data_IF_146915568401
#
_entry.id   IF_146915568401
#
_cell.length_a   1.000
_cell.length_b   1.000
_cell.length_c   1.000
_cell.angle_alpha   90.00
_cell.angle_beta   90.00
_cell.angle_gamma   90.00
#
_symmetry.space_group_name_H-M   'P 1'
#
loop_
_entity.id
_entity.type
_entity.pdbx_description
1 polymer ?
#
# COMPACT_ATOMS: atom_id res chain seq x y z
N UNK A 1 -13.03 -4.48 6.71
CA UNK A 1 -13.47 -3.69 5.34
C UNK A 1 -12.76 -2.14 5.12
N UNK A 2 -12.16 -1.48 4.43
CA UNK A 2 -12.10 -0.27 4.21
C UNK A 2 -12.83 0.52 3.30
N UNK A 3 -13.78 1.26 3.95
CA UNK A 3 -14.16 2.42 2.66
C UNK A 3 -14.06 3.71 2.60
N UNK A 4 -13.69 3.79 1.25
CA UNK A 4 -13.40 5.72 1.02
C UNK A 4 -14.40 6.13 0.41
N UNK A 5 -14.68 7.39 1.05
CA UNK A 5 -16.31 8.16 0.72
C UNK A 5 -15.70 9.44 0.07
N UNK A 6 -15.70 9.98 -1.26
CA UNK A 6 -15.27 10.93 -1.91
C UNK A 6 -13.96 11.18 -1.46
N UNK A 7 -12.82 10.58 -1.41
CA UNK A 7 -11.38 10.67 -0.79
C UNK A 7 -11.04 11.36 -1.91
N UNK A 8 -10.60 12.82 -1.36
CA UNK A 8 -9.13 13.37 -2.04
C UNK A 8 -8.06 13.31 -1.26
N UNK A 9 -6.78 12.78 -2.30
CA UNK A 9 -5.63 12.65 -1.20
C UNK A 9 -4.62 13.65 -1.92
N UNK A 10 -3.76 14.19 -1.23
CA UNK A 10 -2.56 15.05 -1.78
C UNK A 10 -1.74 16.22 -0.75
N UNK A 11 -1.00 16.67 -1.14
CA UNK A 11 -0.29 17.47 0.05
C UNK A 11 -0.02 18.71 0.20
N UNK A 12 0.16 19.30 0.93
CA UNK A 12 0.89 21.18 0.24
C UNK A 12 2.12 21.21 0.06
N UNK A 13 1.99 22.05 -1.17
CA UNK A 13 2.90 22.51 -2.26
C UNK A 13 3.36 24.19 -2.20
N UNK A 14 4.10 24.38 -1.68
CA UNK A 14 4.61 25.71 -1.17
C UNK A 14 2.93 26.46 -0.33
N UNK A 15 2.36 27.13 -1.26
CA UNK A 15 1.49 28.26 -1.04
C UNK A 15 -0.23 27.31 -1.34
N UNK A 16 0.26 26.28 -2.44
CA UNK A 16 -0.76 25.70 -3.15
C UNK A 16 -0.92 24.33 -2.49
N UNK A 17 -1.84 23.63 -2.64
CA UNK A 17 -2.33 22.07 -2.46
C UNK A 17 -2.37 21.50 -3.99
N UNK A 18 -1.18 20.40 -3.85
CA UNK A 18 -1.37 19.42 -4.74
C UNK A 18 -1.96 18.36 -4.29
N UNK A 19 -3.38 17.97 -5.39
CA UNK A 19 -4.02 17.29 -5.48
C UNK A 19 -3.75 16.52 -6.33
N UNK A 20 -4.15 14.47 -5.90
CA UNK A 20 -3.13 13.23 -6.52
C UNK A 20 -4.12 12.94 -7.14
N UNK A 21 -5.98 12.65 -7.13
CA UNK A 21 -6.59 11.91 -7.52
C UNK A 21 -8.23 13.01 -7.53
N UNK A 22 -9.33 12.54 -8.19
CA UNK A 22 -10.70 12.93 -8.02
C UNK A 22 -10.89 11.92 -6.74
N UNK A 23 -12.34 12.31 -6.78
CA UNK A 23 -12.96 11.76 -5.31
C UNK A 23 -13.47 10.64 -5.93
N UNK A 24 -12.67 9.73 -4.89
CA UNK A 24 -12.61 8.46 -4.96
C UNK A 24 -13.73 7.57 -3.57
N UNK A 25 -14.57 6.56 -4.39
CA UNK A 25 -15.75 6.10 -3.66
C UNK A 25 -15.40 4.22 -3.67
N UNK A 26 -14.55 3.77 -2.85
CA UNK A 26 -14.15 2.43 -2.89
C UNK A 26 -14.04 1.45 -1.66
N UNK A 27 -14.14 0.47 -2.09
CA UNK A 27 -14.52 -0.66 -0.55
C UNK A 27 -13.01 -1.97 -0.95
N UNK A 28 -12.48 -2.16 -0.23
CA UNK A 28 -11.15 -3.31 -0.14
C UNK A 28 -12.09 -4.16 1.13
N UNK A 29 -12.76 -5.37 0.45
CA UNK A 29 -13.35 -6.12 1.33
C UNK A 29 -12.92 -7.17 2.45
N UNK A 30 -12.93 -7.87 3.22
CA UNK A 30 -12.80 -8.59 4.21
C UNK A 30 -12.47 -10.15 3.11
N UNK A 31 -11.57 -10.70 3.61
CA UNK A 31 -11.09 -11.93 3.20
C UNK A 31 -10.76 -12.04 1.53
N UNK A 32 -10.43 -10.51 1.08
CA UNK A 32 -9.86 -10.15 -0.50
C UNK A 32 -8.36 -9.70 -0.17
N UNK A 33 -7.95 -9.90 -1.14
CA UNK A 33 -6.05 -9.42 -1.78
C UNK A 33 -6.94 -8.25 -2.56
N UNK A 34 -6.40 -7.28 -2.48
CA UNK A 34 -6.64 -5.43 -3.24
C UNK A 34 -5.28 -5.02 -3.78
N UNK A 35 -5.06 -5.11 -4.86
CA UNK A 35 -4.10 -4.26 -4.95
C UNK A 35 -3.93 -2.69 -5.92
N UNK A 36 -3.45 -1.79 -5.42
CA UNK A 36 -3.46 -0.63 -5.91
C UNK A 36 -2.31 -0.44 -6.75
N UNK A 37 -3.03 -0.31 -8.00
CA UNK A 37 -1.82 0.17 -8.94
C UNK A 37 -1.98 1.31 -9.86
N UNK A 38 -0.46 1.88 -10.17
CA UNK A 38 -0.48 3.03 -10.52
C UNK A 38 0.92 3.27 -11.70
N UNK A 39 1.19 4.61 -12.07
CA UNK A 39 2.84 5.04 -12.20
C UNK A 39 3.16 5.55 -10.85
N UNK A 40 4.77 5.68 -11.01
CA UNK A 40 5.15 6.06 -10.17
C UNK A 40 5.10 8.17 -10.05
N UNK A 41 4.74 8.06 -8.93
CA UNK A 41 4.10 9.57 -8.61
C UNK A 41 3.09 9.50 -8.75
N UNK A 42 1.72 8.70 -8.75
CA UNK A 42 0.67 8.65 -8.83
C UNK A 42 -0.44 8.90 -7.29
N UNK A 43 0.29 8.86 -6.75
CA UNK A 43 0.37 9.55 -5.22
C UNK A 43 -0.44 8.10 -4.45
N UNK A 44 0.40 6.56 -5.41
CA UNK A 44 -0.35 5.11 -4.33
C UNK A 44 0.07 5.24 -2.67
N UNK A 45 1.53 5.68 -2.99
CA UNK A 45 1.79 5.84 -1.05
C UNK A 45 0.91 7.23 -0.47
N UNK A 46 0.61 7.99 -1.02
CA UNK A 46 0.31 9.09 0.32
C UNK A 46 -1.43 8.46 -0.19
N UNK A 47 -2.18 7.89 -0.85
CA UNK A 47 -3.36 7.00 -0.77
C UNK A 47 -3.49 6.03 0.68
N UNK A 48 -2.37 4.79 0.12
CA UNK A 48 -1.84 4.15 1.36
C UNK A 48 -1.59 4.72 3.39
N UNK A 49 -0.97 6.02 3.16
CA UNK A 49 -0.68 7.03 4.12
C UNK A 49 -1.77 7.30 4.82
N UNK A 50 -2.34 7.81 4.16
CA UNK A 50 -4.30 8.74 4.38
C UNK A 50 -4.72 7.52 4.74
N UNK A 51 -5.19 6.19 4.56
CA UNK A 51 -5.51 5.22 4.54
C UNK A 51 -5.73 4.67 6.10
N UNK A 52 -4.12 4.75 6.33
CA UNK A 52 -3.53 4.09 7.76
C UNK A 52 -3.55 5.55 8.61
N UNK A 53 -4.49 6.70 8.04
CA UNK A 53 -4.51 7.55 9.23
C UNK A 53 -2.96 8.67 9.40
N UNK A 54 -2.17 8.42 9.23
CA UNK A 54 -0.96 9.25 9.14
C UNK A 54 -1.29 10.34 8.39
N UNK A 55 -1.48 10.29 7.51
CA UNK A 55 -2.09 11.74 6.78
C UNK A 55 -3.41 12.21 6.55
N UNK A 56 -3.54 13.29 6.76
CA UNK A 56 -4.94 13.90 6.32
C UNK A 56 -5.57 13.59 5.49
N UNK A 57 -6.74 13.48 4.57
CA UNK A 57 -7.64 13.81 3.12
C UNK A 57 -7.54 14.99 3.37
N UNK A 58 -7.53 15.50 1.88
CA UNK A 58 -7.78 16.80 1.91
C UNK A 58 -9.50 16.83 1.75
N UNK A 59 -10.01 16.10 1.40
CA UNK A 59 -11.39 15.88 1.37
C UNK A 59 -12.23 14.12 1.49
N UNK A 60 -13.51 14.42 1.86
CA UNK A 60 -13.81 12.92 2.38
C UNK A 60 -13.84 12.41 3.61
N UNK A 61 -13.65 10.69 3.59
CA UNK A 61 -13.21 10.02 4.33
C UNK A 61 -12.96 8.81 4.87
N UNK A 62 -12.56 7.94 5.40
CA UNK A 62 -11.51 6.79 5.42
C UNK A 62 -12.37 6.45 6.54
N UNK A 63 -13.13 5.65 5.99
CA UNK A 63 -13.95 4.74 7.00
C UNK A 63 -13.11 2.88 7.60
N UNK A 64 -12.80 2.92 8.48
CA UNK A 64 -11.90 1.41 9.30
C UNK A 64 -13.04 0.39 9.89
N UNK A 65 -13.58 0.01 9.18
CA UNK A 65 -14.60 -1.27 9.79
C UNK A 65 -16.16 -0.51 10.22
N UNK A 66 -16.46 0.36 9.86
CA UNK A 66 -17.64 1.59 9.36
C UNK A 66 -17.03 2.75 10.31
N UNK A 67 -15.83 3.08 11.41
CA UNK A 67 -15.60 3.93 12.23
C UNK A 67 -14.70 4.92 11.67
N UNK A 68 -14.61 5.88 11.39
CA UNK A 68 -13.64 7.56 10.54
C UNK A 68 -12.21 7.33 11.41
N UNK A 69 -11.47 6.67 10.56
CA UNK A 69 -9.94 6.62 10.85
C UNK A 69 -9.58 7.87 11.55
N UNK A 70 -9.54 8.93 11.54
CA UNK A 70 -9.64 9.99 12.16
C UNK A 70 -9.80 10.30 13.59
N UNK A 71 -10.77 9.48 13.99
CA UNK A 71 -11.83 9.46 15.11
C UNK A 71 -10.92 8.43 16.05
N UNK A 72 -10.24 7.30 15.50
CA UNK A 72 -9.53 6.80 15.86
C UNK A 72 -8.23 7.51 16.88
N UNK A 73 -7.74 6.56 18.02
CA UNK A 73 -6.45 6.85 19.03
C UNK A 73 -5.46 6.30 18.28
N UNK A 74 -4.31 6.71 18.08
CA UNK A 74 -3.28 5.71 17.35
C UNK A 74 -3.49 3.87 17.84
N UNK A 75 -3.59 3.77 19.51
CA UNK A 75 -3.81 2.54 20.04
C UNK A 75 -4.87 1.79 18.79
N UNK A 76 -6.25 2.59 19.23
CA UNK A 76 -7.86 2.12 18.16
C UNK A 76 -6.95 1.68 17.05
N UNK A 77 -6.35 2.71 16.14
CA UNK A 77 -5.75 2.62 15.06
C UNK A 77 -4.76 0.93 14.59
N UNK A 78 -3.63 1.03 15.50
CA UNK A 78 -3.25 -0.21 15.95
C UNK A 78 -3.72 -1.41 16.46
N UNK A 79 -4.32 -1.58 16.36
CA UNK A 79 -5.35 -2.78 16.82
C UNK A 79 -6.10 -2.95 16.09
N UNK A 80 -6.12 -2.62 14.55
CA UNK A 80 -7.67 -2.64 13.51
C UNK A 80 -7.13 -3.04 12.39
N UNK A 81 -5.80 -2.82 11.97
CA UNK A 81 -5.08 -2.05 10.44
C UNK A 81 -3.76 -2.11 11.17
N UNK A 82 -2.61 -3.12 10.35
CA UNK A 82 -1.72 -3.28 10.76
C UNK A 82 -0.92 -2.84 9.23
N UNK A 83 0.31 -1.93 9.53
CA UNK A 83 0.66 -1.39 8.03
C UNK A 83 2.56 -1.81 8.00
N UNK A 84 2.70 -2.68 6.75
CA UNK A 84 3.94 -2.52 6.06
C UNK A 84 4.50 -1.19 4.99
N UNK A 85 5.47 -0.77 5.36
CA UNK A 85 5.92 0.40 4.98
C UNK A 85 7.22 -0.04 3.85
N UNK A 86 7.48 0.60 3.00
CA UNK A 86 8.47 0.15 1.97
C UNK A 86 10.52 0.32 2.35
N UNK A 87 9.55 1.51 3.64
CA UNK A 87 10.93 2.06 4.35
C UNK A 87 11.41 0.63 5.22
N UNK A 88 13.02 0.15 4.97
CA UNK A 88 13.44 -0.90 6.02
C UNK A 88 14.11 -0.20 7.17
N UNK A 89 13.82 -0.96 8.17
CA UNK A 89 14.55 -0.46 9.31
C UNK A 89 16.02 -0.91 9.53
N UNK A 90 16.88 -0.15 9.88
CA UNK A 90 18.33 -0.61 9.57
C UNK A 90 18.46 -1.15 11.47
N UNK A 91 18.29 -2.80 11.58
CA UNK A 91 18.30 -3.09 12.97
C UNK A 91 19.33 -4.34 12.47
N UNK A 92 20.37 -3.36 13.37
CA UNK A 92 21.49 -4.52 13.06
C UNK A 92 21.92 -5.72 14.20
N UNK A 93 21.09 -5.82 15.07
CA UNK A 93 21.06 -7.04 16.24
C UNK A 93 20.03 -7.78 16.62
N UNK A 94 18.96 -7.36 16.26
CA UNK A 94 17.71 -7.62 16.49
C UNK A 94 17.54 -9.22 15.26
N UNK A 95 17.39 -10.11 16.20
CA UNK A 95 16.33 -11.57 15.45
C UNK A 95 15.23 -11.23 15.44
N UNK A 96 14.55 -12.27 14.23
CA UNK A 96 13.44 -12.86 13.74
C UNK A 96 12.73 -12.45 14.28
N UNK A 97 13.24 -13.16 15.52
CA UNK A 97 11.89 -13.58 16.57
C UNK A 97 11.54 -12.17 17.54
N UNK A 98 12.50 -11.38 17.69
CA UNK A 98 12.36 -10.29 17.92
C UNK A 98 11.70 -8.88 17.35
N UNK A 99 12.09 -8.94 16.11
CA UNK A 99 11.25 -8.30 15.14
C UNK A 99 9.62 -8.85 15.29
N UNK A 100 9.32 -9.94 15.43
CA UNK A 100 7.90 -10.50 14.58
C UNK A 100 7.39 -9.77 15.98
N UNK A 101 7.94 -9.90 17.10
CA UNK A 101 7.43 -9.72 18.68
C UNK A 101 6.71 -8.47 18.87
N UNK A 102 7.72 -7.46 18.12
CA UNK A 102 7.27 -5.98 18.02
C UNK A 102 6.00 -5.61 17.78
N UNK A 103 5.33 -6.95 16.69
CA UNK A 103 4.23 -6.81 16.56
C UNK A 103 2.83 -6.87 17.48
N UNK A 104 3.15 -7.15 18.59
CA UNK A 104 2.72 -7.01 20.01
C UNK A 104 2.42 -5.22 20.27
N UNK A 105 2.81 -4.77 20.39
CA UNK A 105 3.60 -3.48 21.43
C UNK A 105 2.18 -3.24 21.33
N UNK A 106 0.80 -2.96 20.66
CA UNK A 106 -0.38 -1.98 20.94
C UNK A 106 -0.75 -3.03 22.03
N UNK A 107 -0.72 -4.68 22.37
CA UNK A 107 -1.16 -5.30 23.39
C UNK A 107 -0.55 -5.73 24.54
N UNK A 108 0.64 -5.24 24.68
CA UNK A 108 1.17 -4.77 25.95
C UNK A 108 1.75 -3.38 26.45
N UNK A 109 1.77 -3.67 28.00
CA UNK A 109 1.33 -2.86 29.40
C UNK A 109 2.66 -1.93 28.80
N UNK A 110 2.97 -0.74 29.66
CA UNK A 110 3.64 -0.04 29.83
C UNK A 110 5.65 -0.53 30.03
N UNK A 111 5.39 -2.11 30.07
CA UNK A 111 6.86 -2.48 30.03
C UNK A 111 7.25 -3.43 29.06
N UNK A 112 6.29 -3.26 27.98
CA UNK A 112 6.32 -4.09 27.18
C UNK A 112 6.28 -5.90 27.36
N UNK A 113 5.98 -5.85 28.12
CA UNK A 113 6.31 -7.82 28.73
C UNK A 113 5.45 -8.78 27.84
N UNK A 114 5.74 -9.91 26.92
CA UNK A 114 4.73 -10.71 26.50
C UNK A 114 4.49 -11.72 27.25
N UNK A 115 3.08 -11.85 27.06
CA UNK A 115 2.49 -13.00 28.09
C UNK A 115 2.90 -14.65 26.95
N UNK A 116 2.77 -15.42 27.45
CA UNK A 116 2.71 -16.54 26.91
C UNK A 116 1.56 -16.59 25.81
N UNK A 117 0.50 -16.09 25.32
CA UNK A 117 -0.65 -16.02 24.43
C UNK A 117 0.42 -15.57 23.41
N UNK A 118 1.26 -14.25 23.92
CA UNK A 118 1.89 -13.42 22.88
C UNK A 118 2.83 -13.69 21.86
N UNK A 119 3.91 -14.55 23.14
CA UNK A 119 5.02 -15.93 22.39
C UNK A 119 4.52 -16.58 21.07
N UNK A 120 3.21 -17.24 21.86
CA UNK A 120 2.23 -18.35 21.09
C UNK A 120 1.86 -17.74 19.32
N UNK A 121 0.98 -16.10 19.79
CA UNK A 121 1.03 -15.66 18.74
C UNK A 121 2.32 -15.40 17.42
N UNK A 122 3.01 -14.84 18.22
CA UNK A 122 4.83 -14.58 17.39
C UNK A 122 4.99 -15.81 16.72
N UNK A 123 5.20 -17.24 17.51
CA UNK A 123 5.49 -18.25 16.82
C UNK A 123 4.22 -18.67 15.38
N UNK A 124 3.26 -18.62 15.78
CA UNK A 124 2.41 -18.95 14.90
C UNK A 124 2.57 -18.18 13.67
N UNK A 125 2.70 -16.55 13.83
CA UNK A 125 2.81 -15.83 12.44
C UNK A 125 4.21 -16.17 12.22
N UNK A 126 5.68 -16.51 12.14
CA UNK A 126 6.29 -17.03 11.50
C UNK A 126 6.19 -18.22 11.00
N UNK A 127 5.49 -19.19 11.46
CA UNK A 127 5.06 -20.50 10.77
C UNK A 127 4.31 -20.18 9.91
N UNK A 128 3.04 -19.29 9.80
CA UNK A 128 2.47 -19.07 8.71
C UNK A 128 3.43 -18.56 7.42
N UNK A 129 4.38 -17.63 7.33
CA UNK A 129 5.35 -16.73 6.63
C UNK A 129 6.38 -18.21 6.23
N UNK A 130 6.20 -19.19 6.71
CA UNK A 130 7.29 -20.24 6.70
C UNK A 130 8.99 -19.61 7.15
N UNK A 131 8.73 -19.06 7.71
CA UNK A 131 10.05 -18.91 8.37
C UNK A 131 10.88 -18.61 10.10
N UNK A 132 9.81 -19.67 10.70
CA UNK A 132 9.81 -20.37 12.30
C UNK A 132 10.88 -20.95 12.15
N UNK A 133 11.63 -21.57 11.55
CA UNK A 133 13.39 -21.90 11.32
C UNK A 133 14.38 -20.98 11.43
N UNK A 134 14.20 -19.81 11.11
CA UNK A 134 14.90 -18.78 11.37
C UNK A 134 14.62 -17.45 12.71
N UNK A 135 13.99 -18.00 13.31
CA UNK A 135 13.31 -17.30 14.46
C UNK A 135 14.87 -16.73 15.00
N UNK A 136 16.10 -17.59 15.74
CA UNK A 136 16.91 -17.18 15.94
C UNK A 136 18.14 -15.95 15.38
N UNK A 137 18.06 -16.34 13.90
CA UNK A 137 18.67 -15.37 12.92
C UNK A 137 18.62 -13.98 12.89
N UNK A 138 19.88 -12.91 12.90
CA UNK A 138 19.62 -11.47 13.27
C UNK A 138 18.73 -11.24 11.59
N UNK A 139 18.06 -10.04 11.67
CA UNK A 139 17.47 -9.62 10.84
C UNK A 139 18.38 -9.41 9.30
N UNK A 140 19.67 -8.80 10.05
CA UNK A 140 20.59 -8.15 9.30
C UNK A 140 21.32 -9.34 7.96
N UNK A 141 21.36 -10.65 8.71
CA UNK A 141 21.68 -11.75 7.96
C UNK A 141 20.89 -12.33 6.93
N UNK A 142 19.62 -12.03 6.72
CA UNK A 142 18.73 -12.24 5.76
C UNK A 142 18.84 -11.98 4.37
N UNK A 143 17.96 -12.90 3.39
CA UNK A 143 17.92 -11.95 1.69
C UNK A 143 16.99 -11.11 2.02
N UNK A 144 16.76 -10.33 1.10
CA UNK A 144 15.67 -9.38 1.08
C UNK A 144 14.08 -9.85 0.84
N UNK A 145 14.05 -11.11 0.22
CA UNK A 145 12.85 -11.80 0.51
C UNK A 145 12.40 -12.64 2.01
N UNK A 146 13.50 -12.67 2.82
CA UNK A 146 13.38 -13.85 3.68
C UNK A 146 12.93 -12.37 4.72
N UNK A 147 13.50 -11.45 4.48
CA UNK A 147 13.22 -10.13 5.16
C UNK A 147 11.65 -9.26 5.37
N UNK A 148 11.21 -9.45 3.67
CA UNK A 148 9.96 -8.91 3.40
C UNK A 148 9.01 -10.18 3.75
N UNK A 149 9.13 -11.31 4.19
CA UNK A 149 8.32 -12.30 5.06
C UNK A 149 8.71 -11.79 6.97
N UNK A 150 9.84 -11.55 7.08
CA UNK A 150 9.70 -11.52 8.36
C UNK A 150 8.81 -9.80 8.92
N UNK A 151 9.11 -9.26 7.96
CA UNK A 151 7.69 -7.63 8.10
C UNK A 151 6.44 -8.14 8.16
N UNK A 152 6.13 -9.23 7.01
CA UNK A 152 4.62 -9.72 6.99
C UNK A 152 4.53 -10.02 7.77
N UNK A 153 5.28 -11.53 8.73
CA UNK A 153 4.98 -12.25 9.83
C UNK A 153 5.16 -11.20 11.17
N UNK A 154 5.48 -9.66 12.06
CA UNK A 154 5.18 -8.67 11.95
C UNK A 154 3.92 -8.36 12.18
N UNK A 155 3.04 -7.95 11.00
CA UNK A 155 2.22 -7.29 10.85
C UNK A 155 1.43 -8.58 11.03
N UNK A 156 1.18 -9.93 11.06
CA UNK A 156 0.02 -10.83 11.37
C UNK A 156 0.21 -10.95 12.48
N UNK A 157 1.58 -10.78 13.46
CA UNK A 157 1.52 -10.85 14.86
C UNK A 157 0.75 -9.90 15.81
N UNK A 158 0.26 -8.90 14.85
CA UNK A 158 -0.76 -7.78 15.42
C UNK A 158 -2.36 -8.25 15.73
N UNK A 159 -2.55 -9.23 14.93
CA UNK A 159 -3.63 -9.37 14.69
C UNK A 159 -4.52 -8.72 14.49
N UNK A 160 -4.77 -7.70 13.41
CA UNK A 160 -5.34 -6.82 12.89
C UNK A 160 -6.24 -7.51 11.92
N UNK A 161 -8.20 -7.66 11.70
CA UNK A 161 -8.63 -7.61 10.42
C UNK A 161 -7.85 -7.05 9.03
N UNK A 162 -7.43 -6.14 9.11
CA UNK A 162 -6.69 -5.39 8.02
C UNK A 162 -5.13 -5.33 8.15
N UNK A 163 -4.49 -5.82 6.71
CA UNK A 163 -2.99 -5.29 6.59
C UNK A 163 -2.70 -4.86 5.30
N UNK A 164 -2.17 -3.24 5.68
CA UNK A 164 -1.62 -2.61 4.15
C UNK A 164 -0.45 -2.82 3.94
N UNK A 165 -0.11 -2.89 3.08
CA UNK A 165 1.95 -3.02 2.30
C UNK A 165 1.80 -2.25 1.39
N UNK A 166 2.91 -1.11 1.56
CA UNK A 166 3.34 -0.16 0.65
C UNK A 166 4.57 -1.22 -0.02
N UNK A 167 4.13 -1.25 -1.63
CA UNK A 167 4.99 -2.06 -2.33
C UNK A 167 6.05 -3.29 -1.75
N UNK A 168 5.25 -4.62 -1.64
CA UNK A 168 5.63 -5.44 -0.37
C UNK A 168 6.82 -6.46 -1.08
N UNK A 169 6.51 -6.14 -2.90
CA UNK A 169 7.18 -7.08 -3.79
C UNK A 169 8.48 -5.96 -4.05
N UNK A 170 8.88 -5.17 -3.87
CA UNK A 170 10.18 -3.53 -4.10
C UNK A 170 11.57 -4.48 -3.60
N UNK A 171 12.47 -4.31 -4.78
CA UNK A 171 13.91 -4.94 -4.75
C UNK A 171 13.75 -6.24 -4.41
N UNK A 172 12.81 -7.23 -4.81
CA UNK A 172 13.28 -8.47 -4.57
C UNK A 172 13.09 -9.44 -6.19
N UNK A 173 13.41 -10.28 -6.39
CA UNK A 173 13.70 -11.09 -7.64
C UNK A 173 12.16 -12.00 -7.90
N UNK A 174 12.24 -12.39 -9.00
CA UNK A 174 10.81 -12.21 -9.72
C UNK A 174 10.30 -13.69 -8.79
N UNK A 175 10.66 -14.86 -8.72
CA UNK A 175 10.31 -15.24 -7.79
C UNK A 175 10.28 -15.32 -6.59
N UNK A 176 10.70 -14.45 -5.99
CA UNK A 176 10.52 -14.31 -4.24
C UNK A 176 8.87 -13.11 -4.59
N UNK A 177 9.08 -12.36 -5.45
CA UNK A 177 7.77 -11.20 -5.81
C UNK A 177 6.23 -12.82 -5.65
N UNK A 178 6.82 -13.85 -6.44
CA UNK A 178 5.24 -14.39 -6.81
C UNK A 178 5.03 -15.53 -5.65
N UNK A 179 6.23 -15.39 -4.67
CA UNK A 179 6.11 -16.14 -3.28
C UNK A 179 5.30 -15.26 -2.56
N UNK A 180 5.59 -14.09 -1.96
CA UNK A 180 5.21 -13.14 -1.58
C UNK A 180 3.65 -12.78 -2.07
N UNK A 181 3.47 -12.65 -3.07
CA UNK A 181 2.35 -12.21 -3.43
C UNK A 181 1.28 -13.68 -3.13
N UNK A 182 1.40 -15.13 -3.68
CA UNK A 182 0.59 -16.43 -3.38
C UNK A 182 0.70 -16.06 -1.72
N UNK A 183 1.67 -15.97 -0.83
CA UNK A 183 1.44 -15.54 0.74
C UNK A 183 0.36 -14.81 1.20
N UNK A 184 0.55 -13.07 0.59
CA UNK A 184 -0.39 -12.38 0.89
C UNK A 184 -1.99 -13.22 0.17
N UNK A 185 -2.28 -12.97 -0.76
CA UNK A 185 -3.33 -14.06 -1.18
C UNK A 185 -4.21 -14.87 -0.05
N UNK A 186 -2.92 -16.13 0.11
CA UNK A 186 -3.60 -17.05 1.52
C UNK A 186 -3.79 -16.20 2.67
N UNK A 187 -3.06 -15.49 3.34
CA UNK A 187 -3.26 -14.92 4.03
C UNK A 187 -4.82 -13.78 4.42
N UNK A 188 -4.78 -13.49 2.80
CA UNK A 188 -6.31 -12.79 2.63
C UNK A 188 -7.73 -13.90 3.08
N UNK A 189 -7.63 -15.00 2.17
CA UNK A 189 -8.54 -15.74 2.20
C UNK A 189 -8.44 -16.91 3.37
N UNK A 190 -7.61 -17.54 3.79
CA UNK A 190 -7.56 -18.22 4.68
C UNK A 190 -7.63 -17.78 6.48
N UNK A 191 -7.02 -16.59 6.53
CA UNK A 191 -7.30 -15.66 7.88
C UNK A 191 -8.40 -14.35 7.98
N UNK A 192 -8.90 -14.51 6.97
CA UNK A 192 -10.28 -13.91 6.46
C UNK A 192 -10.07 -12.31 6.31
N UNK A 193 -8.81 -11.62 5.90
CA UNK A 193 -8.08 -10.66 6.52
C UNK A 193 -8.37 -9.03 5.27
N UNK A 194 -9.13 -8.44 5.34
CA UNK A 194 -8.56 -7.29 4.17
C UNK A 194 -7.58 -7.23 3.84
N UNK A 195 -6.85 -7.23 2.73
CA UNK A 195 -5.13 -7.01 2.22
C UNK A 195 -5.24 -6.01 1.25
N UNK A 196 -4.56 -4.81 1.52
CA UNK A 196 -4.63 -3.94 0.29
C UNK A 196 -3.00 -3.43 0.13
N UNK A 197 -2.27 -3.58 -0.86
CA UNK A 197 -1.29 -3.44 -0.93
C UNK A 197 -1.17 -2.64 -2.37
N UNK A 198 0.05 -1.75 -2.44
CA UNK A 198 0.57 -1.21 -3.61
C UNK A 198 1.58 -1.90 -4.30
N UNK A 199 1.84 -1.62 -5.82
CA UNK A 199 2.72 -2.24 -6.56
C UNK A 199 2.28 -2.17 -7.76
N UNK A 200 3.77 -1.98 -8.16
CA UNK A 200 3.98 -1.30 -9.83
C UNK A 200 4.22 -2.55 -10.93
N UNK A 201 3.86 -3.86 -10.88
CA UNK A 201 4.20 -5.04 -11.25
C UNK A 201 2.34 -5.30 -11.79
N UNK A 202 2.13 -4.70 -12.56
CA UNK A 202 0.84 -5.34 -13.42
C UNK A 202 -0.04 -6.38 -13.32
N UNK A 203 1.32 -7.22 -14.29
CA UNK A 203 0.93 -8.71 -14.74
C UNK A 203 1.15 -9.69 -13.38
N UNK A 204 1.76 -9.54 -12.23
CA UNK A 204 1.68 -10.08 -11.06
C UNK A 204 0.44 -9.83 -10.25
N UNK A 205 0.18 -8.46 -10.13
CA UNK A 205 -1.17 -8.46 -9.73
C UNK A 205 -2.85 -8.56 -10.64
N UNK A 206 -2.58 -8.93 -12.02
CA UNK A 206 -3.43 -9.58 -13.16
C UNK A 206 -3.88 -11.25 -12.50
N UNK A 207 -2.84 -11.67 -11.98
CA UNK A 207 -2.77 -13.00 -12.29
C UNK A 207 -3.17 -13.58 -10.41
N UNK A 208 -3.04 -12.68 -9.17
CA UNK A 208 -2.93 -12.85 -8.64
C UNK A 208 -4.09 -12.33 -7.15
N UNK A 209 -4.51 -10.74 -7.95
CA UNK A 209 -5.35 -10.30 -6.65
C UNK A 209 -6.73 -10.50 -7.01
N UNK A 210 -7.22 -10.29 -5.98
CA UNK A 210 -9.11 -10.49 -6.43
C UNK A 210 -9.86 -9.32 -6.85
N UNK A 211 -8.93 -7.90 -6.34
CA UNK A 211 -9.93 -6.93 -6.87
C UNK A 211 -8.02 -5.75 -7.20
N UNK A 212 -8.33 -5.56 -7.99
CA UNK A 212 -7.44 -3.78 -8.59
C UNK A 212 -8.23 -2.81 -8.48
N UNK A 213 -7.02 -1.72 -7.36
CA UNK A 213 -7.39 0.32 -7.96
C UNK A 213 -6.34 0.29 -8.80
N UNK A 214 -7.06 1.06 -9.84
CA UNK A 214 -5.94 1.75 -11.07
C UNK A 214 -6.13 3.28 -10.81
N UNK A 215 -5.14 3.84 -9.95
CA UNK A 215 -5.17 5.08 -10.45
C UNK A 215 -4.44 5.54 -12.18
N UNK A 216 -5.45 6.05 -12.80
CA UNK A 216 -5.52 6.23 -14.00
C UNK A 216 -4.95 7.38 -14.30
N UNK A 217 -3.95 8.64 -14.72
CA UNK A 217 -3.78 9.97 -14.80
C UNK A 217 -4.58 9.89 -15.76
N UNK A 218 -5.25 11.47 -15.90
CA UNK A 218 -5.95 11.82 -16.99
C UNK A 218 -5.17 12.35 -18.07
N UNK A 219 -5.48 12.19 -19.44
CA UNK A 219 -4.65 13.00 -20.38
C UNK A 219 -4.96 14.58 -20.52
N UNK A 220 -3.94 15.48 -19.59
CA UNK A 220 -4.22 16.68 -20.07
C UNK A 220 -4.74 16.80 -21.73
N UNK A 221 -6.00 17.07 -21.65
CA UNK A 221 -6.72 18.19 -22.76
C UNK A 221 -4.93 18.66 -23.73
N UNK A 222 -5.08 18.25 -24.79
CA UNK A 222 -4.35 19.50 -25.49
C UNK A 222 -5.18 20.62 -25.92
N UNK A 223 -5.38 21.72 -25.61
CA UNK A 223 -5.45 23.07 -25.50
C UNK A 223 -4.99 22.99 -27.47
N UNK A 224 -6.10 22.68 -27.86
CA UNK A 224 -5.71 23.12 -29.03
C UNK A 224 -5.50 24.67 -29.28
N UNK A 225 -4.15 24.72 -29.66
CA UNK A 225 -3.73 26.33 -29.50
C UNK A 225 -4.37 26.39 -30.99
N UNK A 226 -5.51 27.37 -31.15
CA UNK A 226 -5.95 27.67 -32.63
C UNK A 226 -5.39 29.25 -32.47
N UNK A 227 -4.36 29.48 -33.27
CA UNK A 227 -3.96 30.78 -33.69
C UNK A 227 -2.95 31.26 -33.02
N UNK A 228 -2.07 31.81 -34.32
CA UNK A 228 -0.87 32.46 -34.04
C UNK A 228 0.48 32.12 -34.10
N UNK A 229 1.17 32.38 -35.44
CA UNK A 229 2.16 32.68 -36.43
C UNK A 229 2.85 33.72 -35.65
N UNK A 230 3.92 33.21 -35.66
CA UNK A 230 5.53 34.38 -34.98
C UNK A 230 5.74 34.56 -33.83
N UNK A 231 6.57 33.46 -33.46
CA UNK A 231 8.51 34.06 -33.14
C UNK A 231 9.27 32.97 -32.29
N UNK A 232 9.18 32.30 -33.65
CA UNK A 232 11.28 31.29 -33.28
C UNK A 232 12.07 32.67 -32.63
N UNK A 233 12.75 32.36 -31.54
CA UNK A 233 13.97 32.66 -30.92
C UNK A 233 13.82 33.27 -29.41
N UNK A 234 13.67 32.12 -28.47
CA UNK A 234 14.18 32.13 -27.21
C UNK A 234 13.67 31.68 -25.93
N UNK A 235 13.35 30.25 -26.36
CA UNK A 235 13.27 28.94 -25.44
C UNK A 235 14.67 27.60 -24.98
N UNK A 236 15.92 27.67 -25.18
CA UNK A 236 16.84 27.62 -24.36
C UNK A 236 16.96 27.54 -22.87
N UNK A 237 16.40 27.44 -22.12
CA UNK A 237 16.49 27.47 -20.79
C UNK A 237 15.29 27.51 -19.59
N UNK A 238 14.64 26.73 -19.84
CA UNK A 238 13.57 27.10 -19.25
C UNK A 238 12.99 25.07 -18.71
N UNK A 239 13.41 24.19 -19.04
CA UNK A 239 12.08 22.83 -19.34
C UNK A 239 12.73 22.46 -17.59
N UNK A 240 13.02 23.09 -16.67
CA UNK A 240 12.59 22.68 -15.62
C UNK A 240 11.53 22.64 -14.55
N UNK A 241 10.38 22.21 -14.53
CA UNK A 241 9.24 22.10 -13.81
C UNK A 241 7.74 22.57 -14.28
N UNK A 242 7.69 21.96 -15.21
CA UNK A 242 6.25 21.73 -15.55
C UNK A 242 5.95 20.51 -15.37
N UNK A 243 5.64 19.90 -13.84
CA UNK A 243 4.94 18.96 -13.63
C UNK A 243 3.54 18.89 -13.41
N UNK A 244 3.30 18.49 -14.92
CA UNK A 244 1.49 19.01 -15.25
C UNK A 244 1.14 18.31 -13.83
N UNK A 245 0.37 19.04 -13.49
CA UNK A 245 -0.93 19.00 -12.14
C UNK A 245 -2.23 17.85 -12.81
N UNK A 246 -1.51 16.92 -13.29
CA UNK A 246 -3.24 16.12 -13.92
C UNK A 246 -3.27 14.85 -12.74
N UNK A 247 -4.26 14.98 -12.80
CA UNK A 247 -5.02 14.12 -11.44
C UNK A 247 -5.26 13.26 -11.71
N UNK A 248 -5.59 11.98 -11.33
CA UNK A 248 -5.82 11.07 -11.42
C UNK A 248 -6.91 10.19 -10.82
N UNK A 249 -7.87 9.28 -11.60
CA UNK A 249 -9.21 8.25 -10.96
C UNK A 249 -8.53 7.51 -10.80
N UNK A 250 -9.33 6.91 -9.63
CA UNK A 250 -9.04 5.99 -8.95
C UNK A 250 -10.42 4.74 -9.60
N UNK A 251 -10.12 4.00 -10.55
CA UNK A 251 -11.01 3.00 -11.09
C UNK A 251 -10.85 1.09 -10.20
N UNK A 252 -11.69 0.60 -9.94
CA UNK A 252 -11.47 -0.30 -9.26
C UNK A 252 -12.50 -1.45 -10.20
N UNK A 253 -12.33 -2.98 -10.22
CA UNK A 253 -12.77 -3.85 -10.28
C UNK A 253 -11.97 -5.11 -10.49
N UNK A 254 -12.63 -6.44 -10.47
CA UNK A 254 -12.01 -7.50 -10.35
C UNK A 254 -10.86 -7.62 -11.64
N UNK A 255 -10.16 -8.15 -12.10
CA UNK A 255 -9.05 -8.37 -13.42
C UNK A 255 -10.03 -8.60 -14.31
N UNK A 256 -10.70 -9.85 -14.63
CA UNK A 256 -11.41 -10.10 -15.69
C UNK A 256 -12.23 -8.95 -16.03
N UNK A 257 -12.57 -8.32 -14.74
CA UNK A 257 -13.73 -6.89 -15.35
C UNK A 257 -12.88 -6.09 -16.39
N UNK A 258 -11.72 -5.55 -15.60
CA UNK A 258 -11.25 -4.12 -15.93
C UNK A 258 -10.03 -4.66 -17.06
N UNK A 259 -9.95 -5.65 -17.46
CA UNK A 259 -9.51 -6.42 -18.84
C UNK A 259 -10.59 -6.39 -19.88
N UNK A 260 -11.76 -6.99 -19.74
CA UNK A 260 -13.14 -7.00 -20.43
C UNK A 260 -13.41 -5.72 -21.14
N UNK A 261 -13.82 -4.82 -19.78
CA UNK A 261 -13.90 -3.02 -19.99
C UNK A 261 -12.91 -2.60 -21.01
N UNK A 262 -11.48 -2.67 -21.54
CA UNK A 262 -10.41 -2.21 -21.71
C UNK A 262 -9.87 -1.20 -20.69
N UNK A 263 -9.97 -1.04 -19.37
CA UNK A 263 -9.49 -0.09 -17.98
C UNK A 263 -8.00 -0.39 -18.40
N UNK A 264 -7.82 -1.83 -18.51
CA UNK A 264 -6.07 -2.08 -18.36
C UNK A 264 -5.54 -1.55 -19.84
N UNK A 265 -5.93 -1.44 -20.92
CA UNK A 265 -5.56 -1.15 -21.99
C UNK A 265 -5.40 0.39 -21.96
N UNK A 266 -6.13 0.99 -21.34
CA UNK A 266 -5.78 2.42 -21.01
C UNK A 266 -4.54 2.75 -20.33
N UNK A 267 -4.78 2.19 -19.12
CA UNK A 267 -3.53 2.62 -18.42
C UNK A 267 -2.37 2.31 -18.93
N UNK A 268 -1.97 1.00 -19.31
CA UNK A 268 -1.00 0.91 -19.88
C UNK A 268 -0.02 1.33 -21.41
N UNK A 269 -1.63 2.14 -21.70
CA UNK A 269 -0.78 2.97 -22.91
C UNK A 269 -0.61 4.64 -22.22
N UNK A 270 -1.07 4.95 -20.92
CA UNK A 270 -1.12 6.16 -20.09
C UNK A 270 -0.25 5.95 -19.61
N UNK A 271 0.68 5.09 -19.03
CA UNK A 271 1.97 4.95 -17.96
C UNK A 271 3.22 5.27 -18.61
#
# INVERSE_FOLDING_TARGET
>A
MITLKNLVVGYPDGRHTRQLNHAANEEAHDGMLTCLIGANGAGKSTLLRTIAGFQLPLEGTVLLGGDDVRTLSPRQRAERMAVVLTDRPDVMCTTVWEMVATGRAPFTGFWGRLSGKDRGIVTRSLRLVGIERMADRTVASLSDGERQKVMIAKALAQQTPVVLLDEPTAFLDYPSRVEVMQLLLNIAHEEHKTVLLSTHDLDLALHTADRLWLFEKERGGEEEDRGGEEKEEKEEKTNKGKETNAKSTLISGTPQELVSNGSISRFVKGA
#
